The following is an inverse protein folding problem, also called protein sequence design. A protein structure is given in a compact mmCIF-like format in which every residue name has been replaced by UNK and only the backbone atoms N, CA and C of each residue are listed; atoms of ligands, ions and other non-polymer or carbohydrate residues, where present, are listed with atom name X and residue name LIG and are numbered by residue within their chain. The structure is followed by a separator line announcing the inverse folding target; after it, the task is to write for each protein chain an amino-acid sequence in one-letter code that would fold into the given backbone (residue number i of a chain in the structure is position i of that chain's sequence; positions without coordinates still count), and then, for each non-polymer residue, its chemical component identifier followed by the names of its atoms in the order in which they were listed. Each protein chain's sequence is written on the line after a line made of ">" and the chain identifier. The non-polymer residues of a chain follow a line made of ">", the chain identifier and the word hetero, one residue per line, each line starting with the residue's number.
data_IF_400672001269
#
_entry.id   IF_400672001269
#
_cell.length_a   1.000
_cell.length_b   1.000
_cell.length_c   1.000
_cell.angle_alpha   90.00
_cell.angle_beta   90.00
_cell.angle_gamma   90.00
#
_symmetry.space_group_name_H-M   'P 1'
#
loop_
_entity.id
_entity.type
_entity.pdbx_description
1 polymer ?
#
# COMPACT_ATOMS: atom_id res chain seq x y z
N UNK A 1 19.50 26.07 51.42
CA UNK A 1 19.63 26.37 50.09
C UNK A 1 20.92 25.35 49.19
N UNK A 2 20.29 24.83 48.54
CA UNK A 2 21.06 23.65 47.42
C UNK A 2 20.32 22.41 47.29
N UNK A 3 19.70 22.12 46.18
CA UNK A 3 18.84 20.71 45.63
C UNK A 3 19.86 20.48 44.41
N UNK A 4 20.76 19.68 44.03
CA UNK A 4 21.25 18.89 43.11
C UNK A 4 19.96 17.90 42.39
N UNK A 5 19.56 18.28 41.43
CA UNK A 5 18.53 17.36 40.92
C UNK A 5 19.32 16.77 39.59
N UNK A 6 19.57 16.04 38.90
CA UNK A 6 19.83 14.68 38.27
C UNK A 6 19.62 14.89 36.69
N UNK A 7 21.16 14.93 36.08
CA UNK A 7 20.56 14.78 34.58
C UNK A 7 20.31 13.54 34.41
N UNK A 8 18.72 13.65 33.86
CA UNK A 8 18.36 12.63 32.70
C UNK A 8 19.27 12.53 31.50
N UNK A 9 19.98 11.40 31.32
CA UNK A 9 20.61 10.94 30.05
C UNK A 9 19.45 10.90 29.35
N UNK A 10 19.04 11.29 28.06
CA UNK A 10 18.66 11.00 26.56
C UNK A 10 19.95 9.89 26.02
N UNK A 11 19.45 8.89 26.12
CA UNK A 11 19.80 7.66 25.44
C UNK A 11 19.46 7.76 23.69
N UNK A 12 20.35 8.61 23.22
CA UNK A 12 20.41 8.24 21.55
C UNK A 12 20.54 6.46 21.20
N UNK A 13 19.42 6.06 20.70
CA UNK A 13 19.62 5.30 19.94
C UNK A 13 20.46 5.17 18.75
N UNK A 14 21.39 4.94 18.76
CA UNK A 14 22.72 4.69 17.86
C UNK A 14 22.16 3.24 17.02
N UNK A 15 21.18 3.43 16.12
CA UNK A 15 21.03 2.39 15.18
C UNK A 15 22.50 2.29 14.25
N UNK A 16 22.67 0.87 14.74
CA UNK A 16 23.72 0.10 14.29
C UNK A 16 23.85 0.40 13.02
N UNK A 17 24.82 1.05 11.89
CA UNK A 17 24.99 0.89 11.09
C UNK A 17 25.36 0.05 9.94
N UNK A 18 24.43 -1.39 9.79
CA UNK A 18 24.79 -2.05 9.65
C UNK A 18 25.57 -1.68 8.11
N UNK A 19 26.72 -2.28 8.04
CA UNK A 19 27.40 -2.17 6.79
C UNK A 19 26.69 -2.39 5.60
N UNK A 20 26.08 -1.19 4.41
CA UNK A 20 25.51 -1.92 3.18
C UNK A 20 26.12 -1.31 2.16
N UNK A 21 25.86 -1.90 0.63
CA UNK A 21 26.18 -1.68 -0.55
C UNK A 21 24.76 -0.71 -0.73
N UNK A 22 25.14 0.35 -1.16
CA UNK A 22 24.47 1.19 -2.29
C UNK A 22 24.68 1.44 -3.37
N UNK A 23 23.12 1.93 -3.83
CA UNK A 23 23.42 2.19 -5.12
C UNK A 23 22.43 3.18 -5.14
N UNK A 24 22.65 4.34 -5.73
CA UNK A 24 21.65 5.66 -6.66
C UNK A 24 21.41 5.32 -7.89
N UNK A 25 20.02 4.80 -8.17
CA UNK A 25 19.51 4.33 -9.25
C UNK A 25 19.03 5.74 -10.25
N UNK A 26 18.32 6.32 -9.61
CA UNK A 26 17.92 7.32 -10.10
C UNK A 26 18.15 8.91 -8.77
N UNK A 27 18.96 10.25 -9.38
CA UNK A 27 18.72 11.53 -8.84
C UNK A 27 19.11 12.46 -9.97
N UNK A 28 18.88 13.82 -9.51
CA UNK A 28 19.04 15.09 -10.19
C UNK A 28 20.12 14.78 -11.07
N UNK A 29 21.19 14.02 -10.71
CA UNK A 29 22.15 13.92 -11.85
C UNK A 29 22.41 12.67 -12.10
N UNK A 30 21.90 11.66 -11.92
CA UNK A 30 21.77 10.21 -12.30
C UNK A 30 20.37 9.72 -13.21
N UNK A 31 20.20 10.15 -14.53
CA UNK A 31 19.22 9.64 -14.62
C UNK A 31 18.74 7.95 -14.76
N UNK A 32 17.38 7.84 -14.89
CA UNK A 32 16.95 6.15 -15.13
C UNK A 32 17.66 6.20 -16.65
N UNK A 33 18.75 4.82 -16.66
CA UNK A 33 18.74 3.65 -17.12
C UNK A 33 18.83 2.26 -17.55
N UNK A 34 18.56 1.25 -17.72
CA UNK A 34 18.99 -0.39 -18.80
C UNK A 34 20.50 -0.15 -17.29
N UNK A 35 20.58 -1.24 -16.19
CA UNK A 35 20.95 -1.34 -15.32
C UNK A 35 20.34 -2.59 -14.36
N UNK A 36 21.70 -3.34 -14.03
CA UNK A 36 21.77 -4.63 -13.07
C UNK A 36 22.33 -5.02 -12.52
N UNK A 37 22.30 -5.90 -11.16
CA UNK A 37 23.11 -6.51 -10.37
C UNK A 37 22.65 -7.90 -9.57
N UNK A 38 23.64 -8.69 -9.87
CA UNK A 38 23.16 -9.99 -8.75
C UNK A 38 24.07 -9.85 -7.32
N UNK A 39 23.57 -11.11 -6.67
CA UNK A 39 24.26 -10.98 -5.61
C UNK A 39 25.65 -11.74 -5.89
N UNK A 40 26.30 -12.70 -7.00
CA UNK A 40 27.14 -13.13 -7.29
C UNK A 40 28.37 -11.93 -7.75
N UNK A 41 27.91 -10.74 -8.11
CA UNK A 41 28.50 -9.57 -8.86
C UNK A 41 28.88 -9.07 -7.37
N UNK A 42 28.30 -8.84 -6.41
CA UNK A 42 28.08 -8.13 -5.22
C UNK A 42 29.14 -9.03 -4.20
N UNK A 43 29.61 -10.22 -4.70
CA UNK A 43 30.51 -11.45 -4.18
C UNK A 43 29.44 -11.96 -2.42
N UNK A 44 27.82 -11.79 -2.47
CA UNK A 44 26.94 -12.03 -1.50
C UNK A 44 26.78 -13.46 -1.59
N UNK A 45 27.06 -14.12 -0.92
CA UNK A 45 27.02 -16.09 -0.29
C UNK A 45 25.64 -16.28 0.39
N UNK A 46 24.53 -15.81 -0.90
CA UNK A 46 22.71 -15.84 -0.40
C UNK A 46 22.52 -17.38 -0.45
N UNK A 47 21.59 -17.91 0.54
CA UNK A 47 21.60 -19.33 -0.04
C UNK A 47 20.01 -19.57 -0.98
N UNK A 48 19.56 -18.38 -1.34
CA UNK A 48 18.77 -17.95 -2.64
C UNK A 48 19.78 -16.73 -3.22
N UNK A 49 20.37 -17.15 -4.33
CA UNK A 49 20.74 -15.63 -5.49
C UNK A 49 19.46 -14.99 -5.74
N UNK A 50 19.89 -13.52 -5.33
CA UNK A 50 18.84 -12.62 -5.88
C UNK A 50 19.29 -11.75 -7.65
N UNK A 51 18.77 -11.08 -7.78
CA UNK A 51 19.13 -9.88 -8.64
C UNK A 51 17.98 -8.70 -8.90
N UNK A 52 18.89 -7.37 -8.50
CA UNK A 52 17.87 -6.10 -8.92
C UNK A 52 18.29 -5.70 -10.37
N UNK A 53 17.51 -5.30 -10.98
CA UNK A 53 17.07 -4.97 -12.26
C UNK A 53 16.33 -3.69 -12.80
N UNK A 54 16.38 -2.34 -13.76
CA UNK A 54 16.68 -1.39 -13.71
C UNK A 54 15.69 -1.68 -15.57
N UNK A 55 14.83 -0.85 -15.69
CA UNK A 55 14.66 -0.72 -17.76
C UNK A 55 13.60 0.37 -18.12
N UNK A 56 13.34 0.88 -18.89
CA UNK A 56 12.60 2.03 -19.07
C UNK A 56 11.72 1.32 -20.43
N UNK A 57 10.22 1.61 -19.98
CA UNK A 57 9.60 1.43 -21.14
C UNK A 57 9.40 2.23 -22.23
N UNK A 58 8.29 1.68 -23.39
CA UNK A 58 8.43 2.63 -24.28
C UNK A 58 6.83 2.24 -25.31
N UNK A 59 6.56 2.76 -26.00
CA UNK A 59 5.92 2.66 -26.72
C UNK A 59 4.18 3.27 -26.19
N UNK A 60 3.07 4.21 -26.83
CA UNK A 60 1.97 3.96 -25.96
C UNK A 60 2.11 5.30 -25.08
N UNK A 61 1.08 5.13 -23.90
CA UNK A 61 1.05 6.56 -22.89
C UNK A 61 2.44 6.06 -21.79
N UNK A 62 3.04 4.33 -22.00
CA UNK A 62 4.06 3.60 -20.79
C UNK A 62 5.56 4.25 -21.11
N UNK A 63 5.49 5.69 -22.65
CA UNK A 63 6.50 5.76 -23.24
C UNK A 63 7.58 6.61 -21.81
N UNK A 64 9.52 5.81 -22.03
CA UNK A 64 9.86 6.86 -20.36
C UNK A 64 9.72 6.20 -19.26
N UNK A 65 8.39 5.38 -18.79
CA UNK A 65 8.08 4.78 -17.29
C UNK A 65 9.65 3.86 -17.29
N UNK A 66 10.31 4.06 -15.91
CA UNK A 66 11.49 3.07 -15.89
C UNK A 66 10.20 2.30 -14.61
N UNK A 67 11.18 0.62 -14.79
CA UNK A 67 10.42 -0.42 -13.89
C UNK A 67 11.89 -0.53 -13.04
N UNK A 68 12.02 -0.94 -11.93
CA UNK A 68 12.89 -1.61 -11.30
C UNK A 68 12.31 -3.14 -10.49
N UNK A 69 12.99 -4.08 -11.42
CA UNK A 69 12.63 -5.33 -10.95
C UNK A 69 13.60 -5.84 -9.90
N UNK A 70 12.73 -6.47 -8.30
CA UNK A 70 13.81 -7.35 -7.38
C UNK A 70 13.76 -8.46 -7.26
N UNK A 71 14.06 -9.61 -8.21
CA UNK A 71 14.05 -10.76 -7.77
C UNK A 71 14.99 -11.31 -6.27
N UNK A 72 14.29 -12.08 -5.79
CA UNK A 72 14.57 -12.40 -4.38
C UNK A 72 15.21 -14.04 -4.19
N UNK A 73 15.11 -14.26 -5.78
CA UNK A 73 15.32 -15.91 -5.92
C UNK A 73 13.82 -17.15 -5.76
N UNK A 74 12.75 -16.44 -4.94
CA UNK A 74 11.57 -16.93 -4.72
C UNK A 74 10.54 -16.12 -5.28
N UNK A 75 10.59 -14.73 -5.14
CA UNK A 75 9.73 -14.05 -5.39
C UNK A 75 10.09 -12.66 -6.19
N UNK A 76 9.54 -12.27 -7.48
CA UNK A 76 10.39 -11.29 -8.37
C UNK A 76 8.98 -10.04 -7.94
N UNK A 77 9.74 -9.04 -7.70
CA UNK A 77 8.81 -7.83 -7.39
C UNK A 77 8.65 -6.62 -8.53
N UNK A 78 7.98 -6.01 -8.96
CA UNK A 78 8.26 -5.02 -10.19
C UNK A 78 7.73 -3.66 -9.30
N UNK A 79 8.58 -2.62 -9.05
CA UNK A 79 8.32 -1.57 -8.91
C UNK A 79 8.35 -0.45 -10.05
N UNK A 80 7.42 0.71 -9.64
CA UNK A 80 7.40 2.12 -10.63
C UNK A 80 7.99 3.21 -10.13
N UNK A 81 8.84 3.43 -10.18
CA UNK A 81 9.82 4.87 -10.06
C UNK A 81 8.75 5.88 -10.72
N UNK A 82 8.63 6.15 -11.38
CA UNK A 82 7.49 7.00 -12.15
C UNK A 82 5.90 7.44 -11.42
N UNK A 83 5.64 6.27 -10.84
CA UNK A 83 4.31 6.11 -10.25
C UNK A 83 4.63 5.92 -8.65
N UNK A 84 5.02 6.44 -8.00
CA UNK A 84 4.88 6.76 -6.65
C UNK A 84 5.70 5.50 -5.81
N UNK A 85 6.70 4.91 -6.56
CA UNK A 85 7.17 3.69 -6.28
C UNK A 85 6.61 2.49 -5.56
N UNK A 86 4.73 2.50 -6.56
CA UNK A 86 4.17 1.56 -6.63
C UNK A 86 4.81 0.45 -6.94
N UNK A 87 4.03 -1.02 -5.63
CA UNK A 87 4.62 -2.48 -6.89
C UNK A 87 3.37 -2.55 -7.92
N UNK A 88 3.85 -2.42 -8.97
CA UNK A 88 3.14 -3.38 -10.35
C UNK A 88 2.42 -4.86 -10.58
N UNK A 89 3.45 -5.31 -9.54
CA UNK A 89 3.10 -6.56 -9.21
C UNK A 89 4.19 -7.42 -8.63
N UNK A 90 3.68 -8.83 -7.95
CA UNK A 90 4.86 -9.90 -7.28
C UNK A 90 4.28 -10.62 -7.81
N UNK A 91 5.32 -12.02 -8.03
CA UNK A 91 5.57 -12.89 -9.05
C UNK A 91 6.40 -14.32 -7.58
N UNK A 92 5.39 -15.23 -7.59
CA UNK A 92 6.64 -16.42 -6.70
C UNK A 92 5.84 -17.78 -7.61
N UNK A 93 6.96 -18.38 -8.41
CA UNK A 93 6.48 -19.45 -9.24
C UNK A 93 5.30 -18.97 -9.99
N UNK A 94 4.18 -19.98 -10.03
CA UNK A 94 3.19 -19.87 -10.82
C UNK A 94 1.88 -18.79 -10.18
N UNK A 95 2.23 -18.24 -8.92
CA UNK A 95 1.51 -17.54 -8.34
C UNK A 95 1.62 -15.64 -8.50
N UNK A 96 1.01 -15.20 -9.12
CA UNK A 96 0.79 -13.50 -9.37
C UNK A 96 0.23 -13.11 -8.12
N UNK A 97 0.61 -12.40 -7.49
CA UNK A 97 0.01 -10.50 -6.88
C UNK A 97 -0.17 -9.53 -7.38
N UNK A 98 -1.35 -9.35 -8.02
CA UNK A 98 -1.93 -8.86 -9.16
C UNK A 98 -3.23 -8.61 -9.47
N UNK A 99 -3.69 -8.18 -10.42
CA UNK A 99 -4.81 -8.44 -11.33
C UNK A 99 -4.58 -7.58 -12.36
N UNK A 100 -5.77 -8.09 -13.52
CA UNK A 100 -5.82 -7.96 -14.62
C UNK A 100 -6.36 -6.41 -15.25
N UNK A 101 -5.98 -5.38 -15.23
CA UNK A 101 -7.08 -4.34 -15.23
C UNK A 101 -6.76 -3.81 -17.03
N UNK A 102 -8.21 -2.97 -17.09
CA UNK A 102 -7.85 -2.67 -18.56
C UNK A 102 -7.30 -1.44 -19.22
N UNK A 103 -6.48 -1.21 -17.79
CA UNK A 103 -5.11 -0.34 -18.06
C UNK A 103 -4.43 -1.97 -18.40
N UNK A 104 -3.77 -1.79 -19.51
CA UNK A 104 -2.68 -2.46 -20.29
C UNK A 104 -1.51 -2.06 -20.15
N UNK A 105 -1.12 -0.45 -19.79
CA UNK A 105 0.15 0.34 -19.93
C UNK A 105 0.89 0.49 -18.57
N UNK A 106 1.75 0.73 -18.07
CA UNK A 106 2.41 1.17 -17.15
C UNK A 106 2.60 2.54 -17.14
N UNK A 107 1.08 3.35 -17.34
CA UNK A 107 0.94 5.01 -18.07
C UNK A 107 2.27 5.81 -17.20
N UNK A 108 2.77 6.48 -18.26
CA UNK A 108 3.58 7.61 -17.44
C UNK A 108 2.43 8.99 -16.93
N UNK A 109 3.35 9.01 -15.66
CA UNK A 109 2.05 10.43 -15.25
C UNK A 109 1.66 11.60 -16.09
N UNK A 110 2.81 11.75 -17.16
CA UNK A 110 2.89 13.05 -18.03
C UNK A 110 1.58 12.99 -19.17
N UNK A 111 1.09 11.64 -18.68
CA UNK A 111 0.11 11.49 -19.79
C UNK A 111 -1.25 11.67 -19.32
N UNK A 112 -1.15 11.24 -17.85
CA UNK A 112 -2.84 11.60 -17.17
C UNK A 112 -2.83 13.02 -16.60
N UNK A 113 -4.38 13.04 -16.46
CA UNK A 113 -5.16 14.54 -16.69
C UNK A 113 -5.52 14.31 -15.35
N UNK A 114 -4.98 14.34 -14.12
CA UNK A 114 -6.40 14.04 -13.20
C UNK A 114 -7.53 14.54 -12.34
N UNK A 115 -7.53 15.46 -12.99
CA UNK A 115 -8.90 16.53 -12.94
C UNK A 115 -10.04 15.59 -14.09
N UNK A 116 -9.47 15.32 -14.89
CA UNK A 116 -9.89 15.01 -15.93
C UNK A 116 -11.29 13.92 -15.42
N UNK A 117 -12.47 13.52 -16.08
CA UNK A 117 -13.19 12.47 -15.53
C UNK A 117 -13.94 13.25 -14.51
N UNK A 118 -14.18 14.18 -14.37
CA UNK A 118 -14.29 14.95 -12.95
C UNK A 118 -13.62 14.41 -11.64
N UNK A 119 -12.30 14.60 -11.54
CA UNK A 119 -11.71 13.80 -10.89
C UNK A 119 -11.52 12.63 -10.79
N UNK A 120 -11.86 11.76 -11.94
CA UNK A 120 -11.54 10.67 -11.83
C UNK A 120 -10.12 10.12 -12.66
N UNK A 121 -9.51 10.88 -13.34
CA UNK A 121 -8.33 11.04 -14.41
C UNK A 121 -7.31 9.92 -13.78
N UNK A 122 -7.00 9.59 -12.40
CA UNK A 122 -6.71 8.69 -12.14
C UNK A 122 -7.00 7.35 -12.36
N UNK A 123 -8.00 6.79 -12.46
CA UNK A 123 -8.47 5.89 -12.86
C UNK A 123 -7.77 5.10 -14.43
N UNK A 124 -7.32 6.78 -15.28
CA UNK A 124 -6.64 5.74 -16.60
C UNK A 124 -5.05 5.34 -16.38
N UNK A 125 -4.75 5.43 -15.00
CA UNK A 125 -3.39 4.93 -15.08
C UNK A 125 -3.50 3.55 -14.06
N UNK A 126 -4.85 2.46 -13.55
CA UNK A 126 -4.62 2.07 -12.48
C UNK A 126 -4.79 0.55 -12.36
N UNK A 127 -3.60 0.22 -12.38
CA UNK A 127 -3.37 -1.57 -12.62
C UNK A 127 -1.93 -2.27 -11.60
N UNK A 128 -1.81 -1.45 -10.60
CA UNK A 128 -0.77 -2.04 -9.70
C UNK A 128 -1.65 -2.79 -9.06
N UNK A 129 -0.27 -3.23 -8.01
CA UNK A 129 -0.78 -4.63 -6.79
C UNK A 129 -0.89 -3.59 -5.72
N UNK A 130 -0.03 -2.56 -5.43
CA UNK A 130 0.25 -1.44 -4.22
C UNK A 130 -0.01 -0.66 -4.68
N UNK A 131 -0.85 0.31 -4.70
CA UNK A 131 -1.04 1.93 -4.86
C UNK A 131 -0.79 2.79 -3.51
N UNK A 132 -0.01 3.77 -3.28
CA UNK A 132 0.08 4.69 -2.37
C UNK A 132 -0.92 5.95 -2.45
N UNK A 133 -1.98 5.80 -2.11
CA UNK A 133 -2.90 6.53 -2.48
C UNK A 133 -2.64 7.65 -1.21
N UNK A 134 -2.86 9.00 -1.23
CA UNK A 134 -2.51 10.05 -0.65
C UNK A 134 -1.22 10.93 -1.19
N UNK A 135 -0.44 12.17 -0.42
CA UNK A 135 -0.55 12.43 1.06
C UNK A 135 -1.16 13.42 1.62
N UNK A 136 -1.34 14.72 0.89
CA UNK A 136 -2.11 15.86 1.28
C UNK A 136 -3.80 15.38 0.97
N UNK A 137 -4.39 14.40 0.66
CA UNK A 137 -6.06 13.79 0.56
C UNK A 137 -5.96 12.53 0.10
N UNK A 138 -6.88 11.67 0.77
CA UNK A 138 -7.41 10.04 -0.26
C UNK A 138 -8.62 10.09 -0.29
N UNK A 139 -9.35 9.10 -1.23
CA UNK A 139 -10.42 8.72 -1.40
C UNK A 139 -11.31 9.10 -2.85
N UNK A 140 -12.96 9.18 -2.86
CA UNK A 140 -13.23 9.54 -4.04
C UNK A 140 -13.18 10.99 -4.24
N UNK A 141 -13.49 11.67 -5.20
CA UNK A 141 -13.48 12.44 -6.20
C UNK A 141 -14.52 13.75 -5.16
N UNK A 142 -14.27 15.35 -5.26
CA UNK A 142 -14.95 16.11 -4.61
C UNK A 142 -14.38 16.96 -4.49
N UNK A 143 -15.54 18.11 -4.59
CA UNK A 143 -15.49 20.07 -3.40
C UNK A 143 -15.16 19.32 -2.22
N UNK A 144 -13.75 20.04 -1.56
CA UNK A 144 -13.81 19.81 -0.52
C UNK A 144 -13.67 21.62 -0.30
N UNK A 145 -13.86 22.51 0.79
CA UNK A 145 -13.30 23.74 0.96
C UNK A 145 -13.64 24.98 -0.13
N UNK A 146 -14.16 24.54 -1.12
CA UNK A 146 -14.15 24.96 -2.71
C UNK A 146 -13.10 24.59 -3.43
N UNK A 147 -12.03 23.60 -3.19
CA UNK A 147 -11.22 22.68 -3.98
C UNK A 147 -11.71 21.78 -4.60
N UNK A 148 -11.60 21.46 -6.14
CA UNK A 148 -11.73 19.92 -6.78
C UNK A 148 -10.59 19.35 -6.01
N UNK A 149 -10.90 18.29 -5.01
CA UNK A 149 -10.10 17.37 -4.98
C UNK A 149 -10.34 15.94 -6.07
N UNK A 150 -8.74 15.28 -6.42
CA UNK A 150 -8.94 14.23 -7.08
C UNK A 150 -9.30 12.82 -6.48
N UNK A 151 -9.29 11.92 -7.35
CA UNK A 151 -9.25 10.57 -6.74
C UNK A 151 -8.05 10.07 -6.14
N UNK A 152 -7.84 9.94 -5.04
CA UNK A 152 -7.17 8.93 -4.44
C UNK A 152 -5.96 10.34 -4.37
N UNK A 153 -5.61 11.58 -4.17
CA UNK A 153 -4.24 12.27 -4.29
C UNK A 153 -3.73 11.67 -5.59
N UNK A 154 -2.04 12.27 -5.04
CA UNK A 154 -1.46 12.32 -5.89
C UNK A 154 -0.02 11.16 -6.13
N UNK A 155 0.23 11.27 -4.90
CA UNK A 155 1.43 10.56 -4.51
C UNK A 155 1.87 8.86 -5.27
N UNK A 156 0.63 8.34 -5.41
CA UNK A 156 0.86 7.30 -7.10
C UNK A 156 1.30 7.90 -8.54
N UNK A 157 0.85 9.13 -8.74
CA UNK A 157 1.31 10.00 -9.72
C UNK A 157 2.98 10.85 -10.12
N UNK A 158 3.64 10.52 -8.80
CA UNK A 158 4.24 11.84 -8.26
C UNK A 158 5.43 10.71 -8.53
N UNK A 159 6.73 11.19 -9.51
CA UNK A 159 7.76 10.63 -10.33
C UNK A 159 8.58 10.69 -8.74
N UNK A 160 9.69 9.34 -8.42
CA UNK A 160 10.43 9.56 -7.47
C UNK A 160 11.52 10.60 -7.74
N UNK A 161 11.82 11.70 -7.18
CA UNK A 161 13.46 12.38 -7.37
C UNK A 161 14.73 12.10 -6.65
N UNK A 162 14.83 10.76 -6.05
CA UNK A 162 15.90 10.03 -5.23
C UNK A 162 15.48 8.68 -5.35
N UNK A 163 16.40 7.56 -5.96
CA UNK A 163 16.02 6.31 -5.96
C UNK A 163 17.48 5.29 -5.62
N UNK A 164 17.27 4.86 -4.32
CA UNK A 164 18.16 3.97 -3.91
C UNK A 164 18.38 2.49 -3.18
N UNK A 165 19.03 2.00 -3.94
CA UNK A 165 19.10 0.75 -3.53
C UNK A 165 20.34 0.27 -3.05
N UNK A 166 19.75 -0.40 -1.46
CA UNK A 166 20.34 -1.30 -0.28
C UNK A 166 20.92 -2.21 -0.14
N UNK A 167 21.62 -2.74 0.12
CA UNK A 167 21.87 -4.28 0.23
C UNK A 167 22.79 -4.40 1.32
N UNK A 168 21.99 -5.29 2.71
CA UNK A 168 22.92 -5.44 4.03
C UNK A 168 24.15 -6.41 3.39
N UNK A 169 25.08 -6.21 4.03
CA UNK A 169 26.52 -6.83 3.91
C UNK A 169 26.64 -8.61 4.41
N UNK A 170 25.58 -8.36 5.51
CA UNK A 170 25.56 -9.52 6.33
C UNK A 170 24.02 -10.38 6.18
N UNK A 171 24.06 -11.74 6.42
CA UNK A 171 22.80 -12.83 6.88
C UNK A 171 21.87 -11.42 7.73
N UNK A 172 20.17 -11.58 6.92
CA UNK A 172 19.58 -12.23 5.83
C UNK A 172 19.41 -11.85 4.19
N UNK A 173 20.89 -10.61 4.13
CA UNK A 173 20.88 -9.89 3.30
C UNK A 173 19.91 -8.82 2.85
N UNK A 174 19.50 -8.04 3.83
CA UNK A 174 17.82 -7.86 3.35
C UNK A 174 18.35 -7.00 2.50
N UNK A 175 17.57 -6.75 1.33
CA UNK A 175 17.44 -5.78 0.19
C UNK A 175 16.35 -5.04 -0.01
N UNK A 176 16.96 -3.38 0.05
CA UNK A 176 15.90 -1.88 0.32
C UNK A 176 15.89 -1.15 -0.87
N UNK A 177 14.40 -1.06 -1.29
CA UNK A 177 14.25 -0.07 -2.81
C UNK A 177 14.02 1.14 -1.87
N UNK A 178 14.88 2.26 -1.33
CA UNK A 178 14.13 3.70 -1.19
C UNK A 178 13.67 4.19 -2.31
N UNK A 179 12.54 5.28 -1.95
CA UNK A 179 12.54 6.10 -2.97
C UNK A 179 11.45 7.42 -2.55
N UNK A 180 12.22 9.35 -2.68
CA UNK A 180 12.15 10.30 -1.91
C UNK A 180 10.79 10.57 -3.43
N UNK A 181 9.54 10.64 -2.95
CA UNK A 181 8.43 11.39 -3.08
C UNK A 181 8.39 12.78 -2.97
N UNK A 182 7.99 13.81 -3.63
CA UNK A 182 7.92 15.39 -2.94
C UNK A 182 6.54 15.66 -3.41
N UNK A 183 5.21 16.08 -2.67
CA UNK A 183 4.44 16.49 -2.78
C UNK A 183 4.67 18.37 -2.15
N UNK A 184 4.96 18.61 -3.21
CA UNK A 184 4.92 20.13 -2.62
C UNK A 184 4.38 21.05 -3.93
N UNK A 185 4.01 22.38 -2.85
CA UNK A 185 3.22 23.51 -3.77
C UNK A 185 2.92 24.51 -2.75
N UNK A 186 3.47 25.79 -3.59
CA UNK A 186 4.19 26.98 -3.04
C UNK A 186 2.53 27.19 -2.31
N UNK A 187 2.60 27.87 -0.84
CA UNK A 187 1.24 27.93 -0.44
C UNK A 187 0.34 27.17 -0.03
N UNK A 188 0.78 25.50 -0.14
CA UNK A 188 -0.32 24.63 -0.13
C UNK A 188 0.84 23.91 0.86
N UNK A 189 1.42 22.74 0.27
CA UNK A 189 2.20 21.93 1.22
C UNK A 189 3.16 21.77 1.01
N UNK A 190 4.09 21.32 1.64
CA UNK A 190 5.68 20.45 1.63
C UNK A 190 6.26 19.36 2.27
N UNK A 191 5.38 18.65 1.51
CA UNK A 191 5.75 17.35 1.48
C UNK A 191 6.64 16.24 1.31
N UNK A 192 8.07 15.30 2.16
CA UNK A 192 8.85 14.85 1.77
C UNK A 192 8.11 13.31 2.18
N UNK A 193 8.36 12.21 1.49
CA UNK A 193 7.66 11.11 1.41
C UNK A 193 8.72 9.76 1.11
N UNK A 194 9.38 9.44 2.17
CA UNK A 194 10.91 8.22 2.15
C UNK A 194 9.92 6.99 2.12
N UNK A 195 9.61 6.48 0.89
CA UNK A 195 9.08 5.19 0.77
C UNK A 195 10.35 4.09 1.00
N UNK A 196 9.98 3.11 1.35
CA UNK A 196 11.05 2.06 1.52
C UNK A 196 10.35 1.18 1.06
N UNK A 197 10.43 -0.15 0.08
CA UNK A 197 10.47 -1.34 0.05
C UNK A 197 11.66 -1.96 0.79
N UNK A 198 11.44 -3.47 1.31
CA UNK A 198 12.44 -4.55 1.68
C UNK A 198 11.86 -5.76 1.11
N UNK A 199 12.73 -6.65 1.19
CA UNK A 199 12.86 -8.10 1.12
C UNK A 199 13.52 -8.49 1.92
N UNK A 200 13.84 -10.26 1.50
CA UNK A 200 14.89 -10.80 1.86
C UNK A 200 14.92 -11.82 0.66
N UNK A 201 16.51 -12.22 0.55
CA UNK A 201 16.57 -13.29 -0.59
C UNK A 201 15.75 -14.89 0.27
N UNK A 202 15.03 -15.25 -0.85
CA UNK A 202 14.19 -16.49 -0.52
C UNK A 202 12.55 -16.07 -0.06
N UNK A 203 12.38 -14.78 0.66
CA UNK A 203 11.47 -14.84 1.44
C UNK A 203 10.26 -14.49 0.02
N UNK A 204 8.75 -15.37 0.48
CA UNK A 204 7.39 -15.16 -0.14
C UNK A 204 6.89 -13.78 -0.12
N UNK A 205 7.09 -12.49 -0.21
CA UNK A 205 7.06 -11.77 0.28
C UNK A 205 7.97 -10.41 0.61
N UNK A 206 7.12 -9.10 0.88
CA UNK A 206 7.81 -7.79 1.20
C UNK A 206 7.22 -7.12 2.18
N UNK A 207 8.12 -5.95 2.71
CA UNK A 207 6.62 -4.86 3.50
C UNK A 207 7.40 -3.85 2.97
N UNK A 208 6.54 -2.43 3.23
CA UNK A 208 6.89 -0.92 2.75
C UNK A 208 7.04 -0.44 4.62
N UNK A 209 7.65 0.23 4.38
CA UNK A 209 8.05 0.95 5.49
C UNK A 209 8.33 2.42 5.40
N UNK A 210 7.23 3.33 5.07
CA UNK A 210 7.54 4.82 4.44
C UNK A 210 6.97 5.91 5.62
N UNK A 211 7.89 6.86 5.61
CA UNK A 211 7.75 7.84 6.16
C UNK A 211 7.16 9.30 5.56
N UNK A 212 6.44 9.71 5.86
CA UNK A 212 5.96 11.29 5.69
C UNK A 212 6.58 12.22 6.47
N UNK A 213 7.07 13.41 6.05
CA UNK A 213 7.68 14.32 7.03
C UNK A 213 6.95 15.49 6.17
N UNK A 214 6.68 16.42 7.25
CA UNK A 214 6.00 17.74 6.67
C UNK A 214 7.54 18.47 6.92
N UNK A 215 8.11 18.84 5.91
CA UNK A 215 9.30 19.46 5.72
C UNK A 215 8.64 21.75 5.84
N UNK A 216 7.34 21.72 6.00
CA UNK A 216 6.67 23.13 5.73
C UNK A 216 6.63 23.74 7.31
N UNK A 217 6.35 24.93 7.56
CA UNK A 217 6.19 25.76 8.98
C UNK A 217 5.14 25.72 9.37
N UNK A 218 3.99 24.96 8.33
CA UNK A 218 2.50 25.11 8.89
C UNK A 218 2.19 23.80 9.55
N UNK A 219 1.82 23.32 10.64
CA UNK A 219 0.16 22.08 10.55
C UNK A 219 -0.18 22.09 9.62
N UNK A 220 -0.16 20.57 8.95
CA UNK A 220 -1.29 20.29 7.50
C UNK A 220 -2.21 18.97 8.25
N UNK A 221 -2.75 18.80 6.99
CA UNK A 221 -4.00 17.37 7.09
C UNK A 221 -3.32 16.62 6.46
N UNK A 222 -3.04 15.34 6.53
CA UNK A 222 -2.72 14.54 5.38
C UNK A 222 -3.61 13.13 5.74
N UNK A 223 -3.76 12.13 4.87
CA UNK A 223 -4.41 11.10 4.45
C UNK A 223 -3.28 9.97 3.78
N UNK A 224 -3.62 8.57 4.37
CA UNK A 224 -2.81 7.81 3.44
C UNK A 224 -3.74 6.12 3.48
N UNK A 225 -3.26 5.64 2.25
CA UNK A 225 -4.30 4.69 2.01
C UNK A 225 -3.46 3.46 1.38
N UNK A 226 -3.02 2.58 1.69
CA UNK A 226 -2.55 1.36 0.77
C UNK A 226 -2.85 0.70 0.00
N UNK A 227 -3.57 0.80 -1.33
CA UNK A 227 -4.65 0.34 -2.13
C UNK A 227 -3.98 -1.20 -2.69
N UNK A 228 -4.20 -2.28 -1.67
CA UNK A 228 -3.75 -3.17 -2.13
C UNK A 228 -4.60 -4.22 -3.13
N UNK A 229 -4.16 -4.63 -3.99
CA UNK A 229 -5.37 -5.29 -5.24
C UNK A 229 -4.63 -6.19 -5.62
N UNK A 230 -5.75 -7.39 -5.22
CA UNK A 230 -5.11 -8.93 -5.79
C UNK A 230 -7.05 -9.46 -6.48
N UNK A 231 -6.65 -9.86 -8.03
CA UNK A 231 -6.86 -10.61 -8.47
C UNK A 231 -7.13 -12.48 -8.43
N UNK A 232 -6.91 -13.11 -9.74
CA UNK A 232 -6.97 -14.27 -10.07
C UNK A 232 -5.68 -14.62 -9.65
N UNK A 233 -4.89 -15.50 -9.14
CA UNK A 233 -5.61 -17.01 -8.49
C UNK A 233 -6.05 -16.90 -7.42
N UNK A 234 -5.66 -15.49 -6.43
CA UNK A 234 -6.15 -15.41 -4.78
C UNK A 234 -7.73 -15.41 -5.07
N UNK A 235 -8.24 -14.20 -5.96
CA UNK A 235 -9.47 -14.11 -6.04
C UNK A 235 -10.26 -15.13 -7.01
N UNK A 236 -11.56 -15.31 -6.61
CA UNK A 236 -12.16 -16.53 -6.93
C UNK A 236 -13.76 -16.94 -6.41
N UNK A 237 -15.16 -17.36 -6.85
CA UNK A 237 -16.04 -17.29 -6.07
C UNK A 237 -15.61 -18.37 -5.08
N UNK A 238 -16.14 -17.76 -4.03
CA UNK A 238 -15.96 -18.41 -2.37
C UNK A 238 -14.59 -18.07 -1.86
N UNK A 239 -13.80 -17.72 -2.29
CA UNK A 239 -12.59 -16.88 -1.83
C UNK A 239 -13.07 -16.00 -0.92
N UNK A 240 -12.23 -15.76 0.26
CA UNK A 240 -12.71 -15.30 1.66
C UNK A 240 -11.93 -14.42 1.95
N UNK A 241 -12.19 -13.14 2.85
CA UNK A 241 -11.49 -12.48 3.63
C UNK A 241 -11.61 -12.68 5.06
N UNK A 242 -10.64 -12.48 5.88
CA UNK A 242 -10.29 -13.14 7.08
C UNK A 242 -9.89 -12.10 7.98
N UNK A 243 -9.79 -11.38 8.70
CA UNK A 243 -9.70 -10.18 9.92
C UNK A 243 -10.25 -10.20 11.07
N UNK A 244 -9.18 -9.84 12.20
CA UNK A 244 -9.97 -9.66 13.76
C UNK A 244 -10.76 -8.17 13.04
N UNK A 245 -12.19 -8.42 13.23
CA UNK A 245 -12.88 -7.32 13.09
C UNK A 245 -13.82 -6.73 14.49
N UNK A 246 -12.82 -5.92 14.96
CA UNK A 246 -14.07 -4.38 16.21
C UNK A 246 -14.69 -4.32 15.60
N UNK A 247 -15.32 -3.44 14.35
CA UNK A 247 -16.19 -3.21 13.61
C UNK A 247 -16.85 -3.13 11.69
N UNK A 248 -17.26 -3.35 11.22
CA UNK A 248 -17.86 -3.33 9.42
C UNK A 248 -18.82 -2.51 9.79
N UNK A 249 -18.93 -1.66 8.71
CA UNK A 249 -20.09 -0.93 7.94
C UNK A 249 -19.97 -1.23 6.44
N UNK A 250 -21.35 -0.79 5.70
CA UNK A 250 -21.09 -0.81 4.40
C UNK A 250 -21.04 0.82 4.08
N UNK A 251 -20.20 0.87 2.87
CA UNK A 251 -19.51 1.98 2.06
C UNK A 251 -20.96 3.25 1.80
N UNK A 252 -21.96 2.72 1.47
CA UNK A 252 -23.55 2.92 0.76
C UNK A 252 -24.15 2.10 0.66
N UNK A 253 -25.47 2.51 0.64
CA UNK A 253 -27.12 1.45 0.38
C UNK A 253 -26.67 0.27 -0.35
N UNK A 254 -25.89 0.66 -1.38
CA UNK A 254 -25.61 -0.87 -2.39
C UNK A 254 -25.15 -1.79 -1.59
N UNK A 255 -23.82 -1.43 -0.80
CA UNK A 255 -22.93 -2.50 -0.04
C UNK A 255 -23.72 -2.91 0.83
N UNK A 256 -25.14 -2.37 1.46
CA UNK A 256 -25.76 -2.24 2.41
C UNK A 256 -26.56 -3.76 2.53
N UNK A 257 -26.97 -4.07 1.23
CA UNK A 257 -27.45 -5.73 0.58
C UNK A 257 -26.19 -6.70 0.49
N UNK A 258 -24.89 -6.38 1.12
CA UNK A 258 -24.27 -7.60 0.84
C UNK A 258 -23.67 -7.67 2.42
N UNK A 259 -23.88 -6.83 3.27
CA UNK A 259 -23.33 -6.80 4.89
C UNK A 259 -23.04 -8.02 5.33
N UNK A 260 -24.55 -8.88 5.31
CA UNK A 260 -24.32 -9.97 6.01
C UNK A 260 -23.19 -11.16 5.38
N UNK A 261 -22.83 -11.19 4.05
CA UNK A 261 -21.79 -11.82 3.59
C UNK A 261 -20.76 -11.16 2.99
N UNK A 262 -20.41 -10.41 3.45
CA UNK A 262 -19.19 -9.00 3.49
C UNK A 262 -17.52 -9.81 3.42
N UNK A 263 -17.88 -10.73 4.04
CA UNK A 263 -16.36 -11.98 4.01
C UNK A 263 -16.00 -12.78 2.68
N UNK A 264 -17.20 -13.14 1.92
CA UNK A 264 -17.22 -13.81 0.66
C UNK A 264 -17.22 -13.43 -0.67
N UNK A 265 -16.42 -13.60 -1.30
CA UNK A 265 -16.25 -13.17 -2.38
C UNK A 265 -17.32 -13.67 -3.81
N UNK A 266 -17.86 -13.12 -4.44
CA UNK A 266 -18.78 -14.09 -5.46
C UNK A 266 -17.60 -14.06 -6.92
N UNK A 267 -17.93 -15.02 -7.60
CA UNK A 267 -16.89 -14.79 -9.00
C UNK A 267 -17.41 -14.02 -10.30
N UNK A 268 -16.71 -13.69 -10.79
CA UNK A 268 -16.92 -13.05 -12.08
C UNK A 268 -18.70 -12.49 -12.08
N UNK A 269 -19.21 -11.08 -11.91
CA UNK A 269 -20.57 -11.10 -12.18
C UNK A 269 -20.90 -9.82 -13.31
N UNK A 270 -21.49 -9.83 -13.88
CA UNK A 270 -22.17 -9.04 -14.76
C UNK A 270 -23.07 -8.13 -13.83
N UNK A 271 -22.73 -6.62 -14.71
CA UNK A 271 -24.00 -5.49 -13.74
C UNK A 271 -23.41 -5.93 -12.30
N UNK A 272 -21.95 -5.84 -12.02
CA UNK A 272 -21.95 -5.75 -10.38
C UNK A 272 -21.52 -4.83 -9.97
N UNK A 273 -20.24 -3.75 -10.57
CA UNK A 273 -19.78 -2.98 -10.60
C UNK A 273 -18.97 -3.10 -9.37
N UNK A 274 -19.36 -2.00 -8.22
CA UNK A 274 -18.42 -2.61 -6.81
C UNK A 274 -19.39 -2.68 -5.13
N UNK A 275 -19.13 -3.41 -3.89
CA UNK A 275 -19.40 -3.12 -2.99
C UNK A 275 -17.95 -2.89 -2.24
N UNK A 276 -17.90 -1.59 -1.19
CA UNK A 276 -17.05 -1.65 -0.79
C UNK A 276 -17.75 -1.27 1.25
N UNK A 277 -16.98 -2.19 1.94
CA UNK A 277 -16.69 -2.07 3.10
C UNK A 277 -15.73 -1.32 4.07
N UNK A 278 -16.68 -0.51 5.16
CA UNK A 278 -15.64 0.01 6.02
C UNK A 278 -15.21 -0.80 7.20
N UNK A 279 -13.79 -1.18 7.80
CA UNK A 279 -13.78 -2.14 9.01
C UNK A 279 -12.48 -1.22 9.43
N UNK A 280 -13.44 -1.68 11.05
CA UNK A 280 -12.21 -0.85 12.20
C UNK A 280 -11.52 -2.52 12.62
N UNK A 281 -10.18 -3.00 12.45
CA UNK A 281 -9.84 -4.00 12.82
C UNK A 281 -9.39 -3.84 14.17
N UNK A 282 -9.54 -4.96 14.98
CA UNK A 282 -8.63 -5.05 16.38
C UNK A 282 -7.07 -5.45 16.12
N UNK A 283 -6.20 -4.61 17.08
CA UNK A 283 -5.00 -5.39 17.37
C UNK A 283 -4.26 -5.95 18.44
N UNK A 284 -3.55 -6.27 18.36
CA UNK A 284 -2.58 -6.63 19.45
C UNK A 284 -1.90 -5.81 20.36
N UNK A 285 -1.06 -6.22 21.35
CA UNK A 285 -1.22 -4.88 22.78
C UNK A 285 0.39 -3.88 22.05
N UNK A 286 0.62 -4.25 20.65
CA UNK A 286 1.97 -3.65 20.04
C UNK A 286 1.05 -2.51 19.03
N UNK A 287 -0.24 -3.00 18.90
CA UNK A 287 -1.13 -2.15 17.76
C UNK A 287 -0.54 -2.87 16.38
N UNK A 288 -0.23 -4.16 16.18
CA UNK A 288 -0.30 -5.14 14.96
C UNK A 288 -1.49 -5.78 14.37
N UNK A 289 -1.86 -5.68 13.56
CA UNK A 289 -2.63 -6.50 13.16
C UNK A 289 -2.32 -7.35 11.64
N UNK A 290 -3.81 -8.22 11.36
CA UNK A 290 -3.14 -8.91 10.18
C UNK A 290 -4.98 -9.34 9.35
N UNK A 291 -4.48 -8.86 8.25
CA UNK A 291 -5.55 -9.47 7.61
C UNK A 291 -5.14 -10.59 6.64
N UNK A 292 -6.00 -11.21 5.78
CA UNK A 292 -5.96 -12.40 4.89
C UNK A 292 -7.00 -12.27 4.09
N UNK A 293 -6.45 -12.23 2.51
CA UNK A 293 -7.70 -12.98 1.44
C UNK A 293 -7.28 -14.36 0.90
N UNK A 294 -7.97 -15.42 1.02
CA UNK A 294 -7.30 -16.77 0.34
C UNK A 294 -8.74 -17.44 -0.47
N UNK A 295 -8.48 -18.27 -1.38
CA UNK A 295 -8.93 -19.14 -2.08
C UNK A 295 -9.67 -19.87 -1.70
N UNK A 296 -10.95 -20.43 -1.89
CA UNK A 296 -11.93 -21.14 -1.64
C UNK A 296 -11.57 -22.77 -1.04
N UNK A 297 -10.35 -23.05 -1.69
CA UNK A 297 -10.16 -24.15 -1.08
C UNK A 297 -8.77 -24.12 0.13
N UNK A 298 -8.98 -22.83 0.85
CA UNK A 298 -7.24 -22.43 1.39
C UNK A 298 -6.18 -23.10 1.25
N UNK A 299 -5.75 -23.23 0.08
CA UNK A 299 -4.39 -23.58 -0.46
C UNK A 299 -3.73 -22.39 -0.74
N UNK A 300 -4.03 -21.81 -1.36
CA UNK A 300 -3.29 -20.15 -1.56
C UNK A 300 -3.81 -18.97 -0.93
N UNK A 301 -3.08 -18.28 -0.16
CA UNK A 301 -3.65 -17.00 0.34
C UNK A 301 -2.48 -16.13 0.35
N UNK A 302 -3.15 -14.95 1.16
CA UNK A 302 -2.02 -13.68 0.87
C UNK A 302 -2.45 -12.96 2.16
N UNK A 303 -1.77 -12.48 3.19
CA UNK A 303 -1.70 -12.01 4.49
C UNK A 303 -1.27 -10.28 3.87
N UNK A 304 -2.03 -9.50 4.37
CA UNK A 304 -1.82 -8.09 4.45
C UNK A 304 -1.54 -7.91 6.39
N UNK A 305 -0.49 -7.35 6.66
CA UNK A 305 -0.31 -6.61 8.24
C UNK A 305 0.20 -5.55 7.76
N UNK A 306 -0.21 -4.67 8.99
CA UNK A 306 -0.20 -3.44 9.37
C UNK A 306 -0.83 -3.49 10.99
N UNK A 307 0.09 -1.79 11.07
CA UNK A 307 0.11 -1.22 12.78
C UNK A 307 -1.33 -0.18 12.83
N UNK A 308 -2.28 -0.74 13.72
CA UNK A 308 -3.44 0.04 13.85
C UNK A 308 -2.87 1.68 14.57
N UNK A 309 -2.31 1.79 14.68
CA UNK A 309 -1.82 3.08 15.48
C UNK A 309 -1.17 4.08 14.26
N UNK A 310 -0.96 3.58 13.36
CA UNK A 310 -0.46 4.41 11.90
C UNK A 310 -1.47 4.30 10.97
N UNK A 311 -2.48 3.10 10.77
CA UNK A 311 -3.22 2.83 9.65
C UNK A 311 -3.98 2.00 10.62
N UNK A 312 -5.06 3.26 11.53
CA UNK A 312 -6.44 2.91 12.26
C UNK A 312 -7.82 2.05 11.83
N UNK A 313 -7.89 2.06 10.06
CA UNK A 313 -8.91 1.96 9.62
C UNK A 313 -8.28 1.10 8.43
N UNK A 314 -9.65 0.49 7.45
CA UNK A 314 -9.51 -0.05 6.48
C UNK A 314 -10.34 -0.56 5.03
N UNK A 315 -10.08 -0.10 4.29
CA UNK A 315 -11.40 -0.35 3.17
C UNK A 315 -11.44 -1.82 2.86
N UNK A 316 -12.51 -2.32 2.41
CA UNK A 316 -12.28 -3.64 1.83
C UNK A 316 -12.90 -3.39 0.53
N UNK A 317 -12.56 -3.15 -0.46
CA UNK A 317 -13.19 -3.11 -1.99
C UNK A 317 -13.65 -4.46 -2.26
N UNK A 318 -14.98 -4.67 -2.83
CA UNK A 318 -15.02 -5.77 -3.79
C UNK A 318 -15.40 -5.40 -5.00
N UNK A 319 -14.69 -5.70 -6.10
CA UNK A 319 -15.07 -5.37 -7.48
C UNK A 319 -15.10 -6.72 -8.13
N UNK A 320 -16.05 -7.42 -7.67
CA UNK A 320 -16.27 -9.05 -8.59
C UNK A 320 -17.17 -8.72 -9.93
N UNK A 321 -16.97 -7.59 -10.34
CA UNK A 321 -17.43 -7.53 -11.80
C UNK A 321 -16.94 -8.66 -13.09
N UNK A 322 -16.85 -8.83 -14.04
CA UNK A 322 -16.80 -9.26 -15.40
C UNK A 322 -15.05 -9.19 -15.44
N UNK A 323 -14.88 -10.13 -15.90
CA UNK A 323 -13.03 -10.09 -15.94
C UNK A 323 -12.11 -9.15 -16.62
N UNK A 324 -13.11 -8.72 -17.78
CA UNK A 324 -12.52 -7.71 -18.72
C UNK A 324 -12.96 -6.38 -17.82
N UNK A 325 -13.87 -6.03 -17.15
CA UNK A 325 -13.80 -4.89 -16.31
C UNK A 325 -13.33 -4.71 -15.25
N UNK A 326 -12.71 -5.92 -14.64
CA UNK A 326 -11.76 -5.60 -13.83
C UNK A 326 -12.43 -7.07 -12.73
N UNK A 327 -11.83 -8.47 -12.43
CA UNK A 327 -12.14 -8.81 -11.34
C UNK A 327 -10.87 -8.75 -10.56
N UNK A 328 -11.58 -8.30 -9.33
CA UNK A 328 -10.16 -7.73 -8.48
C UNK A 328 -11.22 -6.86 -6.82
N UNK A 329 -10.15 -7.58 -5.83
CA UNK A 329 -10.17 -7.15 -4.86
C UNK A 329 -9.41 -5.67 -4.19
N UNK A 330 -9.44 -4.83 -3.22
CA UNK A 330 -8.87 -4.07 -2.08
C UNK A 330 -8.60 -4.33 -1.06
N UNK A 331 -7.30 -4.94 -0.14
CA UNK A 331 -7.63 -4.64 0.89
C UNK A 331 -6.86 -3.69 1.38
N UNK A 332 -7.06 -2.70 2.01
CA UNK A 332 -7.06 -1.32 1.76
C UNK A 332 -6.76 -0.58 2.98
N UNK A 333 -5.52 -0.76 3.82
CA UNK A 333 -5.19 -0.31 5.67
C UNK A 333 -4.69 1.23 5.65
N UNK A 334 -5.89 1.76 6.01
CA UNK A 334 -5.47 3.48 5.74
C UNK A 334 -5.37 4.31 7.18
N UNK A 335 -5.35 5.64 6.90
CA UNK A 335 -5.67 6.45 7.75
C UNK A 335 -7.48 7.28 7.86
N UNK A 336 -8.12 7.00 6.89
CA UNK A 336 -9.08 7.15 6.45
C UNK A 336 -9.83 5.98 5.63
N UNK A 337 -11.12 6.34 5.58
CA UNK A 337 -11.67 5.26 4.26
C UNK A 337 -11.20 5.94 2.87
N UNK A 338 -12.55 5.62 2.18
CA UNK A 338 -12.31 5.76 0.73
C UNK A 338 -12.89 6.89 0.46
N UNK A 339 -14.04 7.20 1.37
CA UNK A 339 -14.93 9.02 0.73
C UNK A 339 -13.95 10.34 0.58
N UNK A 340 -14.26 10.93 0.17
CA UNK A 340 -14.07 12.47 -0.15
C UNK A 340 -13.49 13.21 1.51
N UNK A 341 -12.19 13.60 1.04
CA UNK A 341 -11.68 14.32 2.46
C UNK A 341 -13.08 15.12 3.15
N UNK A 342 -13.96 15.56 2.97
CA UNK A 342 -15.11 16.51 3.42
C UNK A 342 -15.47 15.17 4.03
N UNK A 343 -16.47 14.65 3.70
CA UNK A 343 -17.01 13.48 5.09
C UNK A 343 -15.97 12.83 6.07
N UNK A 344 -14.61 12.67 5.27
CA UNK A 344 -13.48 11.99 6.80
C UNK A 344 -13.18 12.75 7.75
N UNK A 345 -13.78 14.40 7.85
CA UNK A 345 -13.09 15.74 8.72
C UNK A 345 -14.32 14.84 9.95
N UNK A 346 -15.50 14.58 10.02
CA UNK A 346 -16.34 14.53 11.00
C UNK A 346 -16.04 13.01 11.39
N UNK A 347 -15.53 12.57 10.57
CA UNK A 347 -15.23 10.64 11.76
C UNK A 347 -14.14 11.07 12.57
N UNK A 348 -13.43 11.76 12.39
CA UNK A 348 -11.79 11.61 12.92
C UNK A 348 -11.02 11.57 12.14
N UNK A 349 -10.99 10.93 10.89
CA UNK A 349 -10.42 10.04 10.02
C UNK A 349 -9.13 11.16 8.78
N UNK A 350 -8.89 12.57 8.94
CA UNK A 350 -7.98 13.59 8.88
C UNK A 350 -7.07 13.82 9.40
N UNK A 351 -5.72 12.94 10.21
CA UNK A 351 -4.70 13.40 10.85
C UNK A 351 -4.32 15.10 10.69
N UNK A 352 -3.30 15.55 11.48
CA UNK A 352 -2.70 16.57 11.19
C UNK A 352 -1.05 15.83 11.73
N UNK A 353 -0.51 16.90 10.90
CA UNK A 353 1.23 16.57 11.00
C UNK A 353 1.99 17.81 11.45
N UNK A 354 2.32 18.47 12.39
CA UNK A 354 3.07 19.41 12.73
C UNK A 354 4.39 19.78 12.00
N UNK A 355 5.13 20.91 11.84
CA UNK A 355 6.21 21.45 11.17
C UNK A 355 7.21 20.31 11.58
N UNK A 356 8.27 19.86 10.52
CA UNK A 356 9.22 18.92 11.03
C UNK A 356 8.89 17.46 11.53
N UNK A 357 7.27 17.23 11.91
CA UNK A 357 7.16 15.83 12.41
C UNK A 357 6.96 15.12 11.09
N UNK A 358 7.25 13.89 11.70
CA UNK A 358 7.18 12.24 10.66
C UNK A 358 6.18 11.37 11.02
N UNK A 359 5.71 10.68 10.23
CA UNK A 359 4.95 9.60 10.42
C UNK A 359 5.08 8.93 10.08
N UNK A 360 4.91 7.64 10.30
CA UNK A 360 5.61 6.18 9.46
C UNK A 360 4.37 5.63 9.16
N UNK A 361 4.61 4.43 8.72
CA UNK A 361 3.43 3.27 7.99
C UNK A 361 4.05 2.71 7.36
N UNK A 362 4.21 1.44 7.98
CA UNK A 362 4.19 -0.32 8.35
C UNK A 362 2.82 -0.96 7.89
N UNK A 363 3.42 -1.82 6.13
CA UNK A 363 2.40 -2.77 5.56
C UNK A 363 3.11 -3.53 5.15
N UNK A 364 2.82 -5.34 5.86
CA UNK A 364 3.18 -6.37 5.04
C UNK A 364 2.66 -7.39 4.38
N UNK A 365 3.52 -8.25 3.66
CA UNK A 365 2.96 -9.11 2.44
C UNK A 365 3.46 -10.21 2.46
N UNK A 366 2.66 -11.44 2.73
CA UNK A 366 3.71 -12.59 2.62
C UNK A 366 2.22 -13.90 2.09
N UNK A 367 2.93 -14.37 1.12
CA UNK A 367 1.95 -15.47 -0.19
C UNK A 367 2.09 -16.70 0.79
N UNK A 368 1.10 -16.99 1.31
CA UNK A 368 0.56 -18.08 1.39
C UNK A 368 0.49 -19.32 0.48
N UNK A 369 1.28 -20.29 0.40
CA UNK A 369 1.03 -21.15 -0.82
C UNK A 369 0.79 -22.55 -0.64
N UNK A 370 -0.09 -22.85 1.09
CA UNK A 370 -0.16 -24.58 0.65
C UNK A 370 -1.33 -24.07 2.24
N UNK A 371 -2.32 -24.97 2.22
CA UNK A 371 -3.23 -25.11 3.65
C UNK A 371 -2.81 -24.85 4.94
N UNK A 372 -1.09 -25.35 5.35
CA UNK A 372 -0.90 -25.11 6.48
C UNK A 372 -0.24 -23.59 6.40
N UNK A 373 0.03 -23.16 5.90
CA UNK A 373 0.46 -21.38 6.18
C UNK A 373 -0.61 -20.85 6.07
N UNK A 374 -1.85 -20.84 5.43
CA UNK A 374 -3.31 -20.16 5.51
C UNK A 374 -3.85 -20.52 6.91
N UNK A 375 -3.83 -22.01 7.38
CA UNK A 375 -4.33 -22.17 8.61
C UNK A 375 -3.50 -21.26 9.76
N UNK A 376 -2.21 -21.64 9.30
CA UNK A 376 -1.15 -20.34 10.83
C UNK A 376 -1.95 -18.89 10.62
N UNK A 377 -1.89 -18.87 9.29
CA UNK A 377 -2.31 -17.05 9.20
C UNK A 377 -3.65 -16.79 10.11
N UNK A 378 -4.56 -17.71 9.74
CA UNK A 378 -6.36 -17.75 10.46
C UNK A 378 -5.75 -17.94 11.60
N UNK A 379 -4.81 -18.92 12.33
CA UNK A 379 -4.86 -18.68 13.51
C UNK A 379 -4.31 -17.65 14.58
N UNK A 380 -3.32 -16.82 13.77
CA UNK A 380 -2.97 -15.61 14.64
C UNK A 380 -3.66 -14.60 14.22
N UNK A 381 -4.72 -14.58 13.26
CA UNK A 381 -5.74 -13.70 13.18
C UNK A 381 -6.70 -14.12 14.27
N UNK A 382 -7.19 -15.36 14.37
CA UNK A 382 -8.00 -15.82 15.36
C UNK A 382 -7.74 -15.58 16.77
N UNK A 383 -6.42 -15.45 17.25
CA UNK A 383 -5.93 -15.09 18.33
C UNK A 383 -6.16 -13.18 18.69
N UNK A 384 -5.69 -12.65 17.57
CA UNK A 384 -6.12 -11.11 17.82
C UNK A 384 -7.36 -10.91 18.02
N UNK A 385 -8.67 -11.92 17.38
CA UNK A 385 -9.73 -11.67 17.77
C UNK A 385 -10.26 -11.99 19.42
N UNK A 386 -9.92 -12.66 19.41
CA UNK A 386 -10.18 -14.13 20.17
C UNK A 386 -11.93 -14.18 20.92
N UNK A 387 -12.29 -13.81 21.89
CA UNK A 387 -13.81 -14.01 22.10
C UNK A 387 -14.36 -12.69 21.74
N UNK A 388 -13.64 -11.55 21.68
CA UNK A 388 -14.38 -10.16 20.94
C UNK A 388 -15.14 -9.98 19.75
N UNK A 389 -16.90 -9.52 19.68
CA UNK A 389 -17.78 -9.81 18.70
C UNK A 389 -17.46 -8.37 18.16
N UNK A 390 -17.68 -8.56 16.35
CA UNK A 390 -17.74 -7.80 15.73
C UNK A 390 -19.05 -6.47 15.73
N UNK A 391 -18.61 -5.81 15.81
CA UNK A 391 -19.72 -5.00 16.12
C UNK A 391 -20.38 -4.41 14.27
N UNK A 392 -21.33 -4.59 14.10
CA UNK A 392 -21.89 -4.85 12.64
C UNK A 392 -23.08 -3.49 12.13
N UNK A 393 -22.39 -2.48 12.12
CA UNK A 393 -23.27 -0.89 11.43
C UNK A 393 -23.96 -1.08 10.21
N UNK A 394 -25.45 -1.35 10.69
CA UNK A 394 -26.38 -1.37 8.94
C UNK A 394 -26.27 -0.81 8.14
N UNK A 395 -26.04 0.62 8.55
CA UNK A 395 -26.48 1.77 7.85
C UNK A 395 -24.46 2.52 7.72
N UNK A 396 -24.71 3.21 6.06
CA UNK A 396 -23.34 4.19 6.04
C UNK A 396 -23.02 4.93 6.85
N UNK A 397 -21.90 5.14 7.08
CA UNK A 397 -21.19 6.04 8.02
C UNK A 397 -21.71 7.47 7.80
N UNK A 398 -21.51 8.00 6.26
CA UNK A 398 -21.88 9.51 6.07
C UNK A 398 -23.00 8.85 4.76
N UNK A 399 -24.10 10.07 4.81
CA UNK A 399 -24.92 10.22 3.84
C UNK A 399 -23.97 10.96 2.35
N UNK A 400 -24.21 10.22 1.26
CA UNK A 400 -23.34 10.49 0.24
C UNK A 400 -24.51 11.28 -1.00
N UNK A 401 -25.68 10.90 -0.62
CA UNK A 401 -26.61 11.35 -1.65
C UNK A 401 -27.34 13.36 -1.53
N UNK A 402 -26.61 13.75 -0.90
CA UNK A 402 -26.60 14.67 -0.07
C UNK A 402 -25.72 15.87 -1.15
#
# INVERSE_FOLDING_TARGET
>A
MTRLSLLCGLGFCLANQAMAWEQVLIDPNTPARNWQVTSEELGIQAERPFKVSMRTLHGGRQEGVSLIEIDNGVMRMTIVPNRGMNVLEAVAGDVRLGWDSPVDEVVNPSFIELNGREGLGWLEGFNELVTRCGYEWVGHPGEDNGELLTLHGRAANIPASRVVLQIDEKPPYVIRLRGELKEKAFKKVDFSIMTELSTEPGRRGFSLHDTLTNEGDYAKEYQALYHTNFGTPLLEQGARFVAPVKQVSPFNAKAGKELSDWQTYRGPTADYDETVFNVVPFADEQGETLTMLHNRSAELGVTVGFNTRELPVFSLWKNTDTEKQGYVTGLEPGTSYSYNRAYQRPLGLVPAIEPGEQKHFHVSYDLLVNKAAVADARSRIEAIQGDRKTEVIEKPLVDLEN
#
